data_IF_541113653325
#
_entry.id   IF_541113653325
#
_cell.length_a   1.000
_cell.length_b   1.000
_cell.length_c   1.000
_cell.angle_alpha   90.00
_cell.angle_beta   90.00
_cell.angle_gamma   90.00
#
_symmetry.space_group_name_H-M   'P 1'
#
loop_
_entity.id
_entity.type
_entity.pdbx_description
1 polymer ?
#
# COMPACT_ATOMS: atom_id res chain seq x y z
N UNK A 1 -36.58 -33.05 4.09
CA UNK A 1 -36.20 -32.07 4.45
C UNK A 1 -34.40 -32.19 4.50
N UNK A 2 -34.12 -33.41 4.01
CA UNK A 2 -32.58 -33.85 4.53
C UNK A 2 -31.80 -33.84 3.20
N UNK A 3 -32.53 -33.76 1.76
CA UNK A 3 -31.35 -34.58 0.72
C UNK A 3 -31.17 -32.97 0.05
N UNK A 4 -32.42 -32.52 -0.43
CA UNK A 4 -32.24 -31.00 -1.11
C UNK A 4 -31.64 -29.86 -0.41
N UNK A 5 -31.47 -29.59 1.07
CA UNK A 5 -30.69 -28.93 1.66
C UNK A 5 -29.45 -29.29 1.66
N UNK A 6 -29.06 -30.64 1.58
CA UNK A 6 -27.04 -30.78 1.81
C UNK A 6 -26.77 -30.05 0.17
N UNK A 7 -27.86 -30.97 -0.95
CA UNK A 7 -27.01 -29.94 -2.25
C UNK A 7 -26.62 -28.42 -2.09
N UNK A 8 -27.82 -27.84 -1.81
CA UNK A 8 -28.14 -26.50 -1.99
C UNK A 8 -26.60 -25.90 -1.11
N UNK A 9 -26.50 -26.52 0.02
CA UNK A 9 -25.28 -25.92 0.85
C UNK A 9 -23.93 -26.37 0.40
N UNK A 10 -23.99 -27.51 -0.68
CA UNK A 10 -22.47 -27.91 -1.55
C UNK A 10 -22.43 -26.83 -2.21
N UNK A 11 -23.26 -26.51 -3.42
CA UNK A 11 -23.16 -25.55 -4.10
C UNK A 11 -22.69 -24.23 -3.97
N UNK A 12 -23.26 -23.54 -2.53
CA UNK A 12 -23.06 -22.22 -2.08
C UNK A 12 -21.66 -22.55 -1.52
N UNK A 13 -21.23 -23.36 -1.09
CA UNK A 13 -19.75 -23.92 -0.13
C UNK A 13 -18.83 -23.12 -1.45
N UNK A 14 -18.73 -24.56 -2.63
CA UNK A 14 -18.30 -24.54 -3.63
C UNK A 14 -17.91 -22.96 -4.14
N UNK A 15 -18.94 -22.23 -5.04
CA UNK A 15 -19.14 -20.63 -4.93
C UNK A 15 -18.01 -19.91 -3.85
N UNK A 16 -18.91 -19.66 -2.81
CA UNK A 16 -17.97 -19.16 -1.52
C UNK A 16 -16.52 -19.50 -1.62
N UNK A 17 -16.00 -20.61 -1.83
CA UNK A 17 -14.57 -21.38 -2.08
C UNK A 17 -13.75 -20.63 -3.31
N UNK A 18 -14.55 -20.42 -4.87
CA UNK A 18 -13.91 -19.78 -5.33
C UNK A 18 -13.87 -18.85 -5.36
N UNK A 19 -15.32 -17.60 -5.17
CA UNK A 19 -15.08 -16.82 -5.16
C UNK A 19 -13.95 -16.07 -4.07
N UNK A 20 -14.16 -17.05 -2.91
CA UNK A 20 -12.54 -16.55 -2.65
C UNK A 20 -11.63 -16.06 -3.06
N UNK A 21 -11.18 -17.82 -3.56
CA UNK A 21 -9.87 -17.32 -4.71
C UNK A 21 -9.53 -16.62 -5.62
N UNK A 22 -10.71 -16.34 -6.28
CA UNK A 22 -10.81 -14.96 -7.23
C UNK A 22 -10.30 -13.92 -6.50
N UNK A 23 -10.64 -13.19 -5.38
CA UNK A 23 -10.76 -12.61 -4.72
C UNK A 23 -9.65 -12.03 -4.31
N UNK A 24 -8.60 -13.31 -3.51
CA UNK A 24 -7.46 -13.05 -3.39
C UNK A 24 -6.04 -13.51 -4.35
N UNK A 25 -6.46 -13.67 -5.69
CA UNK A 25 -5.92 -13.25 -6.91
C UNK A 25 -5.57 -12.06 -7.45
N UNK A 26 -6.64 -11.31 -7.07
CA UNK A 26 -7.05 -9.79 -7.68
C UNK A 26 -6.47 -9.07 -6.73
N UNK A 27 -6.38 -9.07 -5.12
CA UNK A 27 -5.61 -8.85 -4.09
C UNK A 27 -4.25 -8.75 -4.80
N UNK A 28 -3.79 -9.74 -4.65
CA UNK A 28 -2.49 -9.49 -5.03
C UNK A 28 -2.02 -9.11 -6.06
N UNK A 29 -2.68 -9.64 -7.21
CA UNK A 29 -2.14 -8.60 -8.51
C UNK A 29 -2.18 -7.00 -8.33
N UNK A 30 -3.27 -6.35 -7.42
CA UNK A 30 -3.93 -5.49 -7.39
C UNK A 30 -1.97 -5.05 -6.29
N UNK A 31 -1.93 -5.50 -5.33
CA UNK A 31 -0.72 -5.23 -4.33
C UNK A 31 0.80 -5.51 -5.32
N UNK A 32 0.92 -6.47 -6.51
CA UNK A 32 2.06 -6.67 -6.96
C UNK A 32 2.09 -5.51 -7.74
N UNK A 33 1.40 -5.33 -8.88
CA UNK A 33 1.31 -3.69 -9.60
C UNK A 33 0.96 -2.70 -9.22
N UNK A 34 0.75 -2.34 -8.20
CA UNK A 34 0.82 -1.24 -7.48
C UNK A 34 1.85 -0.96 -6.91
N UNK A 35 2.34 -1.61 -5.90
CA UNK A 35 4.08 -1.93 -5.24
C UNK A 35 4.94 -1.41 -6.21
N UNK A 36 5.10 -2.08 -7.54
CA UNK A 36 5.94 -1.96 -8.96
C UNK A 36 5.65 -0.57 -9.47
N UNK A 37 4.22 -0.29 -9.31
CA UNK A 37 4.38 1.43 -9.78
C UNK A 37 4.63 2.40 -8.49
N UNK A 38 4.19 2.10 -7.55
CA UNK A 38 4.70 2.86 -6.47
C UNK A 38 6.42 2.86 -5.90
N UNK A 39 7.16 1.72 -6.39
CA UNK A 39 8.80 1.77 -5.95
C UNK A 39 9.59 1.87 -7.37
N UNK A 40 9.38 1.86 -8.68
CA UNK A 40 9.09 2.68 -9.90
C UNK A 40 8.91 4.71 -10.04
N UNK A 41 8.12 4.65 -9.30
CA UNK A 41 7.79 6.20 -9.03
C UNK A 41 8.65 6.76 -8.30
N UNK A 42 9.08 6.11 -6.87
CA UNK A 42 9.91 6.66 -5.48
C UNK A 42 11.15 6.31 -6.54
N UNK A 43 11.63 5.42 -7.24
CA UNK A 43 13.10 5.50 -7.86
C UNK A 43 13.12 6.73 -8.62
N UNK A 44 12.35 6.60 -9.68
CA UNK A 44 12.53 7.73 -10.03
C UNK A 44 12.50 9.32 -9.76
N UNK A 45 11.94 9.37 -8.50
CA UNK A 45 11.74 10.82 -7.87
C UNK A 45 13.37 10.89 -7.25
N UNK A 46 14.06 9.89 -6.81
CA UNK A 46 14.98 9.66 -5.58
C UNK A 46 16.34 10.22 -6.94
N UNK A 47 16.37 9.19 -8.08
CA UNK A 47 16.89 9.28 -8.89
C UNK A 47 17.46 11.21 -9.39
N UNK A 48 16.22 11.36 -9.43
CA UNK A 48 15.93 13.05 -10.19
C UNK A 48 16.44 14.36 -8.78
N UNK A 49 16.38 13.68 -7.39
CA UNK A 49 16.22 14.40 -6.86
C UNK A 49 18.42 14.05 -6.59
N UNK A 50 18.88 13.12 -6.91
CA UNK A 50 20.10 12.69 -6.67
C UNK A 50 21.00 13.70 -7.97
N UNK A 51 20.24 13.87 -9.03
CA UNK A 51 20.78 14.41 -10.53
C UNK A 51 20.25 15.60 -10.37
N UNK A 52 19.41 16.36 -9.30
CA UNK A 52 19.75 17.85 -8.99
C UNK A 52 19.55 18.55 -7.58
N UNK A 53 20.65 18.00 -6.61
CA UNK A 53 20.90 17.49 -5.64
C UNK A 53 21.14 19.35 -4.96
N UNK A 54 21.43 20.80 -6.31
CA UNK A 54 21.22 22.08 -5.97
C UNK A 54 20.65 22.91 -5.96
N UNK A 55 18.82 22.14 -6.06
CA UNK A 55 17.71 22.69 -5.85
C UNK A 55 17.26 22.39 -4.15
N UNK A 56 16.41 23.75 -3.71
CA UNK A 56 16.12 23.16 -2.02
C UNK A 56 15.07 22.36 -2.56
N UNK A 57 14.10 22.42 -3.26
CA UNK A 57 13.46 21.31 -4.17
C UNK A 57 13.77 19.53 -3.86
N UNK A 58 15.00 19.29 -3.72
CA UNK A 58 15.71 17.96 -3.86
C UNK A 58 15.53 17.51 -3.02
N UNK A 59 15.65 17.83 -1.40
CA UNK A 59 14.75 17.20 -0.15
C UNK A 59 13.81 16.31 -0.58
N UNK A 60 12.64 17.44 -1.09
CA UNK A 60 11.67 16.90 -0.44
C UNK A 60 11.17 16.04 -1.91
N UNK A 61 11.63 15.44 -3.25
CA UNK A 61 11.78 14.90 -4.19
C UNK A 61 12.42 13.67 -3.59
N UNK A 62 13.76 13.76 -2.56
CA UNK A 62 13.84 12.40 -2.24
C UNK A 62 13.16 11.80 -1.34
N UNK A 63 12.68 12.61 -0.24
CA UNK A 63 11.78 12.21 0.66
C UNK A 63 10.71 10.93 0.17
N UNK A 64 9.71 11.85 -1.12
CA UNK A 64 9.16 11.71 -1.93
C UNK A 64 9.23 10.01 -2.42
N UNK A 65 10.67 10.03 -2.86
CA UNK A 65 11.43 8.93 -3.53
C UNK A 65 11.18 7.54 -2.83
N UNK A 66 11.81 7.62 -1.41
CA UNK A 66 11.76 7.23 -0.12
C UNK A 66 10.41 6.34 -0.19
N UNK A 67 10.13 7.16 0.01
CA UNK A 67 8.24 6.51 0.73
C UNK A 67 7.42 6.02 -0.77
N UNK A 68 7.92 6.13 -1.76
CA UNK A 68 7.40 5.24 -2.96
C UNK A 68 7.99 4.23 -3.06
N UNK A 69 9.48 3.44 -2.43
CA UNK A 69 9.94 2.40 -2.45
C UNK A 69 9.43 2.28 -1.32
N UNK A 70 9.31 2.60 -0.25
CA UNK A 70 8.51 1.82 1.23
C UNK A 70 7.69 1.32 0.96
N UNK A 71 6.58 2.04 0.52
CA UNK A 71 5.19 1.55 0.00
C UNK A 71 5.20 0.44 -1.03
N UNK A 72 6.20 0.22 -2.06
CA UNK A 72 6.26 -0.71 -2.88
C UNK A 72 6.74 -2.20 -2.24
N UNK A 73 7.43 -1.97 -1.51
CA UNK A 73 8.34 -2.81 -0.23
C UNK A 73 6.67 -3.82 0.49
N UNK A 74 6.26 -2.17 0.80
CA UNK A 74 4.95 -3.51 2.09
C UNK A 74 3.93 -3.69 1.27
N UNK A 75 3.64 -3.22 0.14
CA UNK A 75 2.60 -4.02 -1.25
C UNK A 75 3.52 -5.28 -0.98
N UNK A 76 4.26 -5.34 -1.57
CA UNK A 76 5.26 -7.28 -2.18
C UNK A 76 4.81 -7.37 -0.77
N UNK A 77 5.34 -7.50 0.65
CA UNK A 77 5.59 -8.40 1.95
C UNK A 77 3.62 -8.72 1.78
N UNK A 78 3.01 -7.67 1.98
CA UNK A 78 1.39 -8.33 1.76
C UNK A 78 1.21 -8.99 0.73
N UNK A 79 1.84 -8.97 -0.93
CA UNK A 79 1.25 -9.64 -1.68
C UNK A 79 1.98 -11.12 -1.57
N UNK A 80 3.47 -11.69 -1.11
CA UNK A 80 4.07 -12.77 -0.78
C UNK A 80 3.37 -13.42 0.56
N UNK A 81 2.95 -12.61 1.48
CA UNK A 81 2.63 -13.07 2.86
C UNK A 81 1.30 -13.97 2.23
N UNK A 82 0.35 -13.19 1.20
CA UNK A 82 -0.89 -13.76 0.86
C UNK A 82 -0.89 -15.21 0.05
N UNK A 83 0.56 -15.24 -0.89
CA UNK A 83 0.58 -16.25 -1.84
C UNK A 83 1.27 -17.50 -1.00
N UNK A 84 2.63 -16.91 0.17
CA UNK A 84 2.96 -17.78 0.73
C UNK A 84 2.54 -18.43 2.26
N UNK A 85 1.45 -17.64 2.17
CA UNK A 85 0.43 -18.13 3.47
C UNK A 85 1.03 -17.90 4.75
N UNK A 86 1.88 -17.02 4.55
CA UNK A 86 2.92 -16.31 5.59
C UNK A 86 2.42 -15.67 6.42
N UNK A 87 1.76 -15.66 8.13
CA UNK A 87 1.50 -14.21 8.41
C UNK A 87 2.23 -13.02 8.73
N UNK A 88 3.53 -13.67 9.20
CA UNK A 88 4.94 -12.67 9.72
C UNK A 88 4.77 -11.76 8.88
N UNK A 89 4.62 -12.19 7.61
CA UNK A 89 5.29 -10.74 6.19
C UNK A 89 3.38 -10.16 5.79
N UNK A 90 2.35 -10.62 6.33
CA UNK A 90 1.64 -9.61 6.68
C UNK A 90 0.84 -8.81 6.91
N UNK A 91 1.49 -9.22 8.68
CA UNK A 91 1.80 -8.30 9.61
C UNK A 91 2.93 -7.62 9.43
N UNK A 92 4.06 -7.60 8.48
CA UNK A 92 5.30 -7.05 9.13
C UNK A 92 5.00 -5.61 7.36
N UNK A 93 4.13 -6.33 6.72
CA UNK A 93 3.70 -5.48 5.30
C UNK A 93 2.60 -4.49 6.23
N UNK A 94 1.60 -4.97 6.74
CA UNK A 94 0.54 -3.77 7.55
C UNK A 94 1.16 -2.47 8.32
N UNK A 95 1.81 -3.40 9.09
CA UNK A 95 2.69 -2.46 10.57
C UNK A 95 3.28 -1.54 9.68
N UNK A 96 3.94 -2.10 8.74
CA UNK A 96 5.07 -1.36 8.05
C UNK A 96 4.29 0.04 7.40
N UNK A 97 3.45 -0.08 6.88
CA UNK A 97 2.21 0.34 5.77
C UNK A 97 1.96 1.39 6.67
N UNK A 98 1.49 0.80 7.65
CA UNK A 98 0.07 1.54 8.41
C UNK A 98 1.34 3.23 9.54
N UNK A 99 2.48 2.59 9.92
CA UNK A 99 3.56 3.77 10.33
C UNK A 99 4.02 4.89 9.23
N UNK A 100 4.15 4.33 7.60
CA UNK A 100 4.47 5.06 6.48
C UNK A 100 2.93 6.07 6.44
N UNK A 101 1.44 5.12 6.51
CA UNK A 101 0.42 6.12 6.38
C UNK A 101 0.45 7.45 7.61
N UNK A 102 0.63 6.57 8.50
CA UNK A 102 0.69 7.71 9.76
C UNK A 102 1.50 8.77 9.95
N UNK A 103 2.51 8.31 9.85
CA UNK A 103 3.56 9.54 9.47
C UNK A 103 3.48 10.50 8.68
N UNK A 104 2.89 10.15 7.03
CA UNK A 104 2.42 10.45 5.83
C UNK A 104 0.89 11.75 6.17
N UNK A 105 0.10 11.00 7.25
CA UNK A 105 -1.31 11.47 7.36
C UNK A 105 -0.66 12.82 8.59
N UNK A 106 -0.29 12.51 9.53
CA UNK A 106 0.23 13.82 10.34
C UNK A 106 0.93 14.55 9.73
N UNK A 107 1.91 14.39 9.21
CA UNK A 107 2.94 15.48 8.40
C UNK A 107 1.69 16.69 7.36
N UNK A 108 0.80 15.97 6.41
CA UNK A 108 -0.04 16.65 5.82
C UNK A 108 -0.76 17.49 6.63
N UNK A 109 -1.43 16.75 7.88
CA UNK A 109 -2.32 17.81 8.63
C UNK A 109 -1.58 18.68 9.16
N UNK A 110 -0.31 18.47 9.75
CA UNK A 110 0.36 19.48 10.16
C UNK A 110 0.85 20.91 9.37
N UNK A 111 1.22 20.38 7.94
CA UNK A 111 1.44 21.42 7.28
C UNK A 111 0.16 22.07 6.90
N UNK A 112 -1.08 21.61 6.59
CA UNK A 112 -2.15 22.25 6.75
C UNK A 112 -2.64 23.13 7.72
N UNK A 113 -2.52 22.91 8.92
CA UNK A 113 -2.43 23.66 9.96
C UNK A 113 -1.76 24.79 10.15
N UNK A 114 -0.74 24.69 9.87
CA UNK A 114 0.55 25.74 9.45
C UNK A 114 0.48 26.95 8.64
N UNK A 115 0.04 26.82 7.44
CA UNK A 115 -0.64 27.13 6.38
C UNK A 115 -2.29 27.74 6.23
N UNK A 116 -2.71 27.19 7.51
CA UNK A 116 -4.13 28.11 7.65
C UNK A 116 -3.84 29.43 8.53
N UNK A 117 -2.77 28.53 9.90
CA UNK A 117 -2.47 30.14 10.98
C UNK A 117 -1.72 31.07 10.30
N UNK A 118 -0.86 30.96 9.20
CA UNK A 118 -0.14 32.23 8.26
C UNK A 118 -0.92 32.61 7.82
N UNK A 119 -2.17 32.09 6.63
CA UNK A 119 -2.98 32.77 5.86
C UNK A 119 -4.04 33.85 6.83
N UNK A 120 -4.54 33.25 8.01
CA UNK A 120 -5.39 33.90 8.65
C UNK A 120 -4.54 35.29 9.19
N UNK A 121 -3.52 35.66 9.19
CA UNK A 121 -2.89 36.77 10.00
C UNK A 121 -1.79 37.76 8.92
N UNK A 122 -2.81 37.73 7.21
CA UNK A 122 -2.51 38.64 6.29
C UNK A 122 -3.86 38.97 6.26
#
# INVERSE_FOLDING_TARGET
>A
MTMLGIELREEDDMTAVTAGGVMEYVVVALLAIGGVWAAVHGARLLVRAVRRADDPASSLRAVRGIRGLVIGVAAWALAAGLLLEQTWLLVFGAVFLAEELYETGVLVLVLRMADDATSGAR
#
